data_IF_775015406035
#
_entry.id   IF_775015406035
#
_cell.length_a   1.000
_cell.length_b   1.000
_cell.length_c   1.000
_cell.angle_alpha   90.00
_cell.angle_beta   90.00
_cell.angle_gamma   90.00
#
_symmetry.space_group_name_H-M   'P 1'
#
loop_
_entity.id
_entity.type
_entity.pdbx_description
1 polymer ?
#
# COMPACT_ATOMS: atom_id res chain seq x y z
N UNK A 1 -45.64 -57.56 12.79
CA UNK A 1 -45.72 -57.21 13.93
C UNK A 1 -44.27 -55.88 14.34
N UNK A 2 -44.49 -55.02 14.09
CA UNK A 2 -43.67 -53.31 14.67
C UNK A 2 -43.20 -53.56 16.07
N UNK A 3 -42.44 -52.99 17.10
CA UNK A 3 -41.00 -51.84 16.43
C UNK A 3 -39.83 -52.40 16.95
N UNK A 4 -38.71 -51.53 16.54
CA UNK A 4 -38.35 -50.01 16.18
C UNK A 4 -36.96 -49.42 16.72
N UNK A 5 -36.04 -48.99 16.01
CA UNK A 5 -35.74 -47.50 17.00
C UNK A 5 -35.19 -46.39 15.95
N UNK A 6 -35.72 -45.20 16.26
CA UNK A 6 -35.04 -44.01 15.49
C UNK A 6 -33.77 -43.87 16.28
N UNK A 7 -32.59 -43.74 15.44
CA UNK A 7 -31.77 -42.49 15.66
C UNK A 7 -31.34 -41.67 14.56
N UNK A 8 -31.81 -40.39 15.04
CA UNK A 8 -31.76 -38.80 14.47
C UNK A 8 -30.85 -38.61 14.66
N UNK A 9 -29.51 -38.58 13.91
CA UNK A 9 -28.83 -37.86 14.16
C UNK A 9 -28.16 -36.45 13.63
N UNK A 10 -27.65 -35.13 14.73
CA UNK A 10 -27.65 -33.57 13.93
C UNK A 10 -26.89 -33.45 12.59
N UNK A 11 -27.56 -32.59 12.15
CA UNK A 11 -26.28 -31.78 10.75
C UNK A 11 -25.27 -31.18 11.42
N UNK A 12 -24.31 -31.43 10.99
CA UNK A 12 -22.77 -30.66 11.39
C UNK A 12 -22.89 -29.72 10.39
N UNK A 13 -23.19 -28.35 11.31
CA UNK A 13 -22.84 -26.90 10.47
C UNK A 13 -21.24 -26.89 10.01
N UNK A 14 -20.45 -27.01 9.12
CA UNK A 14 -19.23 -26.70 8.56
C UNK A 14 -19.06 -25.12 8.41
N UNK A 15 -18.87 -24.27 9.74
CA UNK A 15 -18.36 -23.42 9.24
C UNK A 15 -17.21 -23.31 8.31
N UNK A 16 -17.14 -22.69 6.91
CA UNK A 16 -16.07 -22.22 6.70
C UNK A 16 -15.71 -20.92 5.84
N UNK A 17 -15.84 -20.05 6.96
CA UNK A 17 -14.49 -19.03 7.06
C UNK A 17 -13.23 -19.14 6.50
N UNK A 18 -13.34 -19.16 5.42
CA UNK A 18 -11.69 -19.49 4.30
C UNK A 18 -12.24 -19.01 3.24
N UNK A 19 -12.48 -17.34 3.15
CA UNK A 19 -12.76 -16.97 1.70
C UNK A 19 -10.93 -16.03 2.01
N UNK A 20 -10.16 -16.78 0.76
CA UNK A 20 -8.95 -16.72 1.29
C UNK A 20 -8.84 -15.31 0.34
N UNK A 21 -8.62 -14.11 0.56
CA UNK A 21 -8.87 -13.11 -0.05
C UNK A 21 -7.86 -13.14 -1.29
N UNK A 22 -8.19 -13.31 -2.35
CA UNK A 22 -7.35 -13.44 -3.85
C UNK A 22 -6.91 -11.81 -3.96
N UNK A 23 -6.16 -11.58 -4.02
CA UNK A 23 -4.73 -10.81 -4.55
C UNK A 23 -6.21 -9.63 -5.52
N UNK A 24 -6.61 -8.87 -5.59
CA UNK A 24 -7.67 -7.88 -6.59
C UNK A 24 -7.22 -8.29 -7.81
N UNK A 25 -7.87 -8.88 -8.37
CA UNK A 25 -7.74 -8.32 -10.26
C UNK A 25 -8.47 -7.07 -10.83
N UNK A 26 -7.61 -6.21 -10.65
CA UNK A 26 -7.28 -4.57 -10.77
C UNK A 26 -6.67 -5.48 -12.26
N UNK A 27 -7.35 -5.13 -13.09
CA UNK A 27 -7.17 -5.30 -14.47
C UNK A 27 -6.20 -3.82 -14.69
N UNK A 28 -4.48 -4.09 -14.98
CA UNK A 28 -3.97 -3.49 -15.28
C UNK A 28 -4.19 -2.39 -16.59
N UNK A 29 -4.98 -1.39 -16.72
CA UNK A 29 -4.97 -0.56 -17.62
C UNK A 29 -3.55 -0.55 -17.89
N UNK A 30 -3.34 -0.60 -19.20
CA UNK A 30 -2.09 0.07 -19.84
C UNK A 30 -1.64 1.09 -19.72
N UNK A 31 -1.09 1.84 -18.55
CA UNK A 31 -0.91 2.41 -18.63
C UNK A 31 0.76 3.02 -19.37
N UNK A 32 0.41 4.62 -20.03
CA UNK A 32 1.54 4.73 -20.85
C UNK A 32 2.80 4.90 -19.93
N UNK A 33 3.85 4.57 -20.56
CA UNK A 33 4.92 4.98 -19.82
C UNK A 33 5.53 6.16 -19.37
N UNK A 34 5.76 6.14 -18.24
CA UNK A 34 6.55 7.37 -17.41
C UNK A 34 8.00 8.29 -18.85
N UNK A 35 8.29 9.45 -18.93
CA UNK A 35 8.85 9.62 -19.77
C UNK A 35 9.59 10.76 -18.74
N UNK A 36 10.92 11.18 -19.37
CA UNK A 36 11.80 11.81 -18.78
C UNK A 36 11.08 13.56 -18.39
N UNK A 37 10.37 14.11 -19.42
CA UNK A 37 9.38 14.80 -19.34
C UNK A 37 8.43 15.21 -18.13
N UNK A 38 7.32 13.58 -17.73
CA UNK A 38 6.85 13.71 -16.62
C UNK A 38 7.55 13.65 -15.45
N UNK A 39 8.91 13.09 -15.55
CA UNK A 39 9.74 13.18 -14.53
C UNK A 39 10.07 14.45 -13.83
N UNK A 40 10.22 15.79 -14.78
CA UNK A 40 11.04 16.57 -14.80
C UNK A 40 9.25 17.66 -13.50
N UNK A 41 8.18 17.24 -14.70
CA UNK A 41 7.20 17.97 -14.13
C UNK A 41 6.82 17.55 -12.30
N UNK A 42 7.30 16.39 -12.26
CA UNK A 42 6.56 15.76 -10.99
C UNK A 42 7.90 15.97 -10.01
N UNK A 43 9.34 16.64 -10.38
CA UNK A 43 10.36 17.26 -9.67
C UNK A 43 11.06 16.16 -9.40
N UNK A 44 10.86 14.80 -10.38
CA UNK A 44 11.95 13.44 -9.77
C UNK A 44 13.35 13.97 -10.21
N UNK A 45 14.78 13.85 -9.10
CA UNK A 45 15.42 14.07 -9.97
C UNK A 45 16.12 12.85 -10.83
N UNK A 46 17.17 13.47 -11.80
CA UNK A 46 17.73 12.46 -12.73
C UNK A 46 18.47 11.34 -12.49
N UNK A 47 17.83 10.26 -12.91
CA UNK A 47 18.89 9.21 -13.30
C UNK A 47 18.12 8.48 -12.03
N UNK A 48 16.73 8.35 -11.71
CA UNK A 48 16.06 7.64 -10.84
C UNK A 48 15.24 6.88 -12.08
N UNK A 49 14.92 5.40 -12.11
CA UNK A 49 14.30 4.22 -13.08
C UNK A 49 12.82 4.64 -12.79
N UNK A 50 12.25 4.94 -13.98
CA UNK A 50 10.51 5.37 -14.11
C UNK A 50 9.62 4.21 -14.33
N UNK A 51 10.45 2.81 -14.26
CA UNK A 51 10.11 1.61 -14.78
C UNK A 51 8.47 1.16 -14.23
N UNK A 52 8.43 1.74 -13.25
CA UNK A 52 7.02 1.34 -12.15
C UNK A 52 6.04 2.32 -11.99
N UNK A 53 6.18 3.41 -12.82
CA UNK A 53 5.78 4.53 -11.91
C UNK A 53 4.43 5.13 -13.13
N UNK A 54 3.37 4.54 -13.15
CA UNK A 54 2.52 5.54 -13.79
C UNK A 54 2.65 7.01 -13.62
N UNK A 55 2.56 7.92 -14.94
CA UNK A 55 2.76 9.26 -15.06
C UNK A 55 1.93 10.22 -14.37
N UNK A 56 0.24 9.69 -14.40
CA UNK A 56 -0.88 10.19 -13.55
C UNK A 56 -0.73 10.08 -12.19
N UNK A 57 -0.25 8.95 -11.73
CA UNK A 57 -0.50 8.61 -10.42
C UNK A 57 0.51 9.88 -9.45
N UNK A 58 0.68 9.93 -8.01
CA UNK A 58 1.80 10.64 -7.78
C UNK A 58 2.98 9.66 -7.19
N UNK A 59 4.28 10.30 -7.46
CA UNK A 59 5.27 9.52 -7.04
C UNK A 59 5.62 9.14 -6.06
N UNK A 60 6.34 8.19 -5.80
CA UNK A 60 7.13 7.29 -4.59
C UNK A 60 8.53 7.24 -5.21
N UNK A 61 9.75 7.78 -4.43
CA UNK A 61 10.62 7.63 -4.17
C UNK A 61 11.63 6.58 -3.48
N UNK A 62 12.06 5.79 -4.05
CA UNK A 62 12.49 4.38 -3.57
C UNK A 62 13.86 3.97 -3.97
N UNK A 63 15.13 3.87 -3.22
CA UNK A 63 16.56 3.50 -3.94
C UNK A 63 16.64 3.60 -5.53
N UNK A 64 16.32 4.64 -5.47
CA UNK A 64 16.94 4.94 -7.01
C UNK A 64 15.44 4.63 -8.54
N UNK A 65 14.71 4.36 -7.76
CA UNK A 65 13.30 3.71 -8.69
C UNK A 65 12.17 4.86 -7.88
N UNK A 66 11.24 4.85 -8.99
CA UNK A 66 10.01 5.71 -8.79
C UNK A 66 8.90 4.67 -8.95
N UNK A 67 7.96 4.87 -7.45
CA UNK A 67 6.68 3.96 -7.92
C UNK A 67 5.20 4.99 -8.20
N UNK A 68 4.38 4.50 -7.94
CA UNK A 68 3.23 4.84 -7.45
C UNK A 68 2.55 3.88 -6.26
N UNK A 69 1.48 4.36 -5.32
CA UNK A 69 1.33 3.65 -4.36
C UNK A 69 0.46 1.85 -4.55
N UNK A 70 0.26 1.45 -6.00
CA UNK A 70 0.14 0.42 -6.49
C UNK A 70 1.48 -0.36 -6.65
N UNK A 71 2.13 0.08 -7.34
CA UNK A 71 3.35 -0.64 -8.07
C UNK A 71 4.35 -0.94 -6.53
N UNK A 72 3.99 -0.06 -5.57
CA UNK A 72 5.10 0.08 -4.54
C UNK A 72 4.28 -0.95 -3.65
N UNK A 73 3.19 -0.68 -3.24
CA UNK A 73 2.51 -2.11 -2.32
C UNK A 73 2.42 -3.43 -3.18
N UNK A 74 2.24 -3.12 -4.29
CA UNK A 74 3.03 -4.51 -5.33
C UNK A 74 4.42 -5.13 -4.89
N UNK A 75 4.80 -4.39 -4.98
CA UNK A 75 6.63 -4.63 -4.79
C UNK A 75 6.89 -5.36 -3.40
N UNK A 76 6.17 -4.65 -2.83
CA UNK A 76 6.15 -4.91 -1.07
C UNK A 76 5.76 -6.47 -0.94
N UNK A 77 4.60 -6.37 -1.37
CA UNK A 77 3.76 -7.61 -1.41
C UNK A 77 4.85 -8.61 -1.68
N UNK A 78 5.33 -8.83 -3.16
CA UNK A 78 6.11 -9.40 -3.87
C UNK A 78 7.18 -9.88 -3.25
N UNK A 79 8.18 -9.07 -2.45
CA UNK A 79 9.46 -9.60 -1.64
C UNK A 79 8.98 -10.08 -0.46
N UNK A 80 7.51 -9.70 -0.06
CA UNK A 80 6.93 -10.58 1.03
C UNK A 80 6.72 -11.89 1.13
N UNK A 81 6.22 -11.99 -0.11
CA UNK A 81 5.75 -13.44 -0.08
C UNK A 81 7.43 -13.83 -0.59
N UNK A 82 7.69 -13.50 -1.42
CA UNK A 82 9.73 -13.93 -1.51
C UNK A 82 10.13 -14.93 -0.19
N UNK A 83 10.06 -13.47 0.44
CA UNK A 83 11.06 -13.78 2.02
C UNK A 83 10.15 -14.33 3.35
N UNK A 84 9.18 -14.63 2.95
CA UNK A 84 8.25 -15.66 3.79
C UNK A 84 7.33 -16.74 3.56
N UNK A 85 7.15 -16.50 2.15
CA UNK A 85 6.42 -17.43 1.49
C UNK A 85 4.69 -16.98 1.47
N UNK A 86 3.36 -17.25 0.77
CA UNK A 86 2.62 -17.05 0.53
C UNK A 86 1.34 -16.98 1.20
N UNK A 87 1.99 -18.07 2.09
CA UNK A 87 0.75 -18.49 3.51
C UNK A 87 1.16 -18.22 4.78
N UNK A 88 2.21 -16.71 4.76
CA UNK A 88 2.72 -16.45 5.94
C UNK A 88 1.54 -15.35 6.62
N UNK A 89 1.41 -15.54 7.96
CA UNK A 89 1.04 -14.19 8.26
C UNK A 89 1.02 -12.97 7.84
N UNK A 90 2.57 -12.72 7.67
CA UNK A 90 3.13 -11.40 7.44
C UNK A 90 2.66 -11.17 5.95
N UNK A 91 2.69 -11.84 5.17
CA UNK A 91 2.09 -11.87 3.43
C UNK A 91 0.64 -11.24 3.74
N UNK A 92 -0.30 -11.81 4.63
CA UNK A 92 -1.42 -10.91 4.42
C UNK A 92 -2.12 -9.46 4.98
N UNK A 93 -0.69 -9.26 6.04
CA UNK A 93 -0.30 -7.80 6.36
C UNK A 93 -0.07 -6.69 5.58
N UNK A 94 1.22 -7.50 4.42
CA UNK A 94 1.51 -6.77 3.16
C UNK A 94 0.79 -6.68 2.33
N UNK A 95 -0.35 -7.38 2.06
CA UNK A 95 -1.63 -7.41 1.55
C UNK A 95 -2.27 -6.49 1.56
N UNK A 96 -2.81 -6.26 2.89
CA UNK A 96 -3.11 -5.21 3.69
C UNK A 96 -2.73 -3.97 3.31
N UNK A 97 -1.60 -3.87 3.47
CA UNK A 97 -0.71 -2.77 3.69
C UNK A 97 -1.24 -1.91 1.81
N UNK A 98 -0.82 -2.69 0.63
CA UNK A 98 -0.94 -2.69 -0.47
C UNK A 98 -2.15 -1.94 -0.69
N UNK A 99 -3.40 -2.37 -0.21
CA UNK A 99 -5.12 -2.06 -0.37
C UNK A 99 -5.17 -0.94 0.07
N UNK A 100 -4.38 -0.82 1.37
CA UNK A 100 -4.30 0.84 2.26
C UNK A 100 -3.86 1.62 1.69
N UNK A 101 -2.50 1.21 0.51
CA UNK A 101 -2.06 2.44 0.23
C UNK A 101 -2.76 2.80 -1.20
N UNK A 102 -3.56 2.09 -2.47
CA UNK A 102 -4.27 1.95 -3.48
C UNK A 102 -5.46 3.05 -2.83
N UNK A 103 -5.68 2.62 -2.09
CA UNK A 103 -7.12 3.39 -1.27
C UNK A 103 -7.32 4.90 -0.85
N UNK A 104 -6.10 4.94 0.07
CA UNK A 104 -5.53 6.29 0.47
C UNK A 104 -5.43 6.83 -0.74
N UNK A 105 -4.37 6.59 -1.90
CA UNK A 105 -4.33 7.57 -3.10
C UNK A 105 -5.36 7.79 -3.69
N UNK A 106 -5.96 6.79 -4.18
CA UNK A 106 -6.91 7.16 -5.12
C UNK A 106 -8.10 7.70 -4.32
N UNK A 107 -8.80 8.04 -3.19
CA UNK A 107 -9.70 8.95 -1.82
C UNK A 107 -9.05 10.07 -2.41
N UNK A 108 -7.59 10.59 -2.21
CA UNK A 108 -7.54 11.72 -2.01
C UNK A 108 -7.21 12.11 -4.07
N UNK A 109 -6.61 11.52 -4.72
CA UNK A 109 -6.69 11.98 -6.16
C UNK A 109 -7.92 12.57 -6.23
N UNK A 110 -8.90 11.59 -5.65
CA UNK A 110 -10.56 11.73 -6.23
C UNK A 110 -10.69 12.86 -5.75
N UNK A 111 -10.84 13.30 -4.35
CA UNK A 111 -10.96 14.42 -3.38
C UNK A 111 -10.31 15.84 -4.54
N UNK A 112 -9.02 15.88 -4.71
CA UNK A 112 -8.25 16.84 -5.28
C UNK A 112 -9.03 17.13 -6.25
N UNK A 113 -9.31 15.99 -7.06
CA UNK A 113 -9.71 16.31 -8.90
C UNK A 113 -11.38 16.83 -8.62
N UNK A 114 -12.03 16.74 -7.63
CA UNK A 114 -12.93 17.29 -7.75
C UNK A 114 -13.73 18.45 -7.25
N UNK A 115 -12.69 18.66 -5.69
CA UNK A 115 -12.62 20.03 -5.24
C UNK A 115 -13.11 21.06 -5.87
N UNK A 116 -12.45 21.33 -6.92
CA UNK A 116 -12.52 22.88 -7.81
C UNK A 116 -14.57 22.82 -8.70
N UNK A 117 -15.27 21.82 -8.32
CA UNK A 117 -16.56 21.69 -8.74
C UNK A 117 -17.59 22.12 -7.46
N UNK A 118 -16.73 21.41 -6.14
CA UNK A 118 -17.87 21.62 -5.16
C UNK A 118 -17.94 23.13 -4.54
N UNK A 119 -19.17 23.02 -4.59
CA UNK A 119 -20.02 24.94 -4.55
C UNK A 119 -20.17 25.42 -2.93
N UNK A 120 -20.89 24.58 -2.43
CA UNK A 120 -20.41 24.58 -0.27
C UNK A 120 -19.81 24.63 -0.17
N UNK A 121 -18.71 26.10 0.57
CA UNK A 121 -17.69 26.25 1.28
C UNK A 121 -17.67 25.48 2.69
N UNK A 122 -18.55 24.94 3.11
CA UNK A 122 -18.42 23.97 4.59
C UNK A 122 -18.07 22.72 3.66
N UNK A 123 -18.59 21.97 2.70
CA UNK A 123 -18.21 20.99 1.92
C UNK A 123 -17.03 20.65 1.18
N UNK A 124 -16.41 22.14 1.08
CA UNK A 124 -15.01 22.59 0.80
C UNK A 124 -14.18 22.23 1.90
N UNK A 125 -14.49 23.23 2.90
CA UNK A 125 -13.61 23.05 4.07
C UNK A 125 -13.33 21.81 5.05
N UNK A 126 -14.57 21.02 4.45
CA UNK A 126 -14.97 19.75 5.24
C UNK A 126 -13.77 18.81 4.03
N UNK A 127 -13.52 18.63 2.90
CA UNK A 127 -12.53 17.87 1.83
C UNK A 127 -11.28 18.36 2.31
N UNK A 128 -11.15 19.88 2.26
CA UNK A 128 -9.87 19.68 2.59
C UNK A 128 -9.31 19.29 3.83
N UNK A 129 -9.49 19.71 4.88
CA UNK A 129 -9.38 18.83 5.97
C UNK A 129 -9.26 17.81 6.22
N UNK A 130 -9.67 16.88 5.68
CA UNK A 130 -9.52 15.20 5.15
C UNK A 130 -8.31 15.33 4.26
N UNK A 131 -8.13 16.20 3.11
CA UNK A 131 -6.70 16.46 2.28
C UNK A 131 -5.75 16.32 2.92
N UNK A 132 -5.61 17.49 3.81
CA UNK A 132 -4.37 17.60 4.95
C UNK A 132 -4.17 16.33 5.71
N UNK A 133 -5.55 15.73 6.20
CA UNK A 133 -4.89 14.78 7.35
C UNK A 133 -4.57 13.39 6.16
N UNK A 134 -5.54 13.07 5.34
CA UNK A 134 -4.66 12.21 4.04
C UNK A 134 -3.28 12.13 4.19
N UNK A 135 -2.98 13.82 3.78
CA UNK A 135 -1.35 13.90 3.03
C UNK A 135 -0.45 13.93 4.83
N UNK A 136 -1.03 14.36 5.62
CA UNK A 136 0.28 13.68 7.40
C UNK A 136 0.12 11.82 7.19
N UNK A 137 -0.89 11.51 6.98
CA UNK A 137 -0.52 9.87 6.76
C UNK A 137 0.39 9.67 5.22
N UNK A 138 0.45 9.93 4.36
CA UNK A 138 1.11 9.99 3.34
C UNK A 138 2.55 10.64 3.95
N UNK A 139 3.04 11.66 4.68
CA UNK A 139 3.97 12.27 5.05
C UNK A 139 4.74 10.77 5.94
N UNK A 140 4.11 10.25 6.88
CA UNK A 140 4.43 9.37 7.88
C UNK A 140 4.72 8.17 7.22
N UNK A 141 3.89 7.75 5.94
CA UNK A 141 4.29 6.66 4.96
C UNK A 141 5.79 6.91 4.66
N UNK A 142 6.01 7.74 3.91
CA UNK A 142 7.05 8.35 3.60
C UNK A 142 8.75 8.31 4.09
N UNK A 143 7.98 8.95 5.46
CA UNK A 143 9.34 8.67 6.72
C UNK A 143 10.06 7.43 6.89
N UNK A 144 8.57 6.46 7.23
CA UNK A 144 8.86 4.95 7.47
C UNK A 144 9.99 4.05 5.78
N UNK A 145 9.35 4.55 4.75
CA UNK A 145 9.90 4.20 3.60
C UNK A 145 11.35 4.84 3.81
N UNK A 146 12.01 5.98 3.83
CA UNK A 146 13.40 6.19 3.94
C UNK A 146 13.94 5.80 5.15
N UNK A 147 13.33 5.29 6.70
CA UNK A 147 13.90 4.78 7.34
C UNK A 147 14.62 3.43 6.84
N UNK A 148 13.56 2.78 6.16
CA UNK A 148 13.83 1.35 5.46
C UNK A 148 14.97 1.70 4.50
N UNK A 149 14.97 2.56 3.42
CA UNK A 149 15.67 2.69 2.36
C UNK A 149 17.34 2.87 3.56
N UNK A 150 17.54 2.79 4.85
CA UNK A 150 18.49 3.62 5.37
C UNK A 150 19.24 2.40 5.64
N UNK A 151 18.55 0.73 6.32
CA UNK A 151 18.41 -0.01 6.94
C UNK A 151 19.06 -0.54 5.39
N UNK A 152 18.70 -0.67 4.33
CA UNK A 152 19.10 -1.61 3.26
C UNK A 152 20.76 -0.77 2.79
N UNK A 153 20.77 0.41 2.89
CA UNK A 153 21.90 1.06 2.77
C UNK A 153 22.89 0.55 3.43
N UNK A 154 23.05 0.37 4.92
CA UNK A 154 23.64 -0.27 6.13
C UNK A 154 23.75 -1.74 5.84
N UNK A 155 22.97 -2.28 5.30
CA UNK A 155 22.86 -4.06 4.51
C UNK A 155 24.50 -4.09 3.72
N UNK A 156 23.83 -3.25 2.57
CA UNK A 156 24.79 -3.34 1.48
C UNK A 156 25.98 -2.77 1.69
N UNK A 157 25.84 -1.91 2.86
CA UNK A 157 27.90 -1.41 3.16
C UNK A 157 28.37 -2.23 3.69
N UNK A 158 28.06 -2.95 4.47
CA UNK A 158 28.41 -4.79 5.76
C UNK A 158 28.71 -5.95 4.14
N UNK A 159 27.58 -5.99 3.54
CA UNK A 159 27.83 -6.89 2.16
C UNK A 159 29.31 -6.62 1.30
N UNK A 160 29.46 -5.63 1.67
CA UNK A 160 31.02 -4.76 0.64
C UNK A 160 32.17 -5.45 1.14
N UNK A 161 32.75 -6.77 0.33
CA UNK A 161 33.49 -6.93 -0.37
C UNK A 161 34.04 -6.46 -1.30
N UNK A 162 32.73 -5.97 -2.77
CA UNK A 162 33.06 -5.04 -4.14
C UNK A 162 32.61 -4.28 -3.90
N UNK A 163 32.95 -3.89 -4.89
CA UNK A 163 33.27 -2.18 -5.26
C UNK A 163 31.78 -1.67 -6.20
N UNK A 164 30.34 -2.45 -6.08
CA UNK A 164 29.42 -1.78 -6.48
C UNK A 164 28.41 -1.86 -5.40
N UNK A 165 27.46 -0.64 -5.18
CA UNK A 165 26.17 -1.41 -4.51
C UNK A 165 25.29 -1.35 -5.88
N UNK A 166 25.19 -2.45 -6.46
CA UNK A 166 23.97 -2.82 -7.06
C UNK A 166 22.73 -3.09 -6.07
N UNK A 167 21.87 -2.54 -5.71
CA UNK A 167 20.33 -2.91 -4.81
C UNK A 167 19.80 -4.40 -5.47
N UNK A 168 20.67 -5.27 -5.06
CA UNK A 168 20.61 -6.63 -5.77
C UNK A 168 19.69 -7.62 -4.94
N UNK A 169 19.43 -8.86 -5.14
CA UNK A 169 18.23 -9.44 -4.57
C UNK A 169 17.86 -9.44 -3.01
N UNK A 170 19.32 -9.33 -2.25
CA UNK A 170 18.97 -9.20 -0.53
C UNK A 170 18.17 -7.69 -0.53
N UNK A 171 18.25 -6.85 -1.24
CA UNK A 171 17.60 -5.27 -0.89
C UNK A 171 16.12 -5.42 -0.30
N UNK A 172 15.42 -6.15 -1.40
CA UNK A 172 13.55 -6.22 -0.89
C UNK A 172 13.89 -7.23 0.50
N UNK A 173 14.55 -8.31 0.66
CA UNK A 173 14.63 -9.32 1.61
C UNK A 173 14.90 -7.87 2.77
N UNK A 174 16.11 -7.27 3.02
CA UNK A 174 16.45 -6.20 3.99
C UNK A 174 15.23 -5.30 4.27
N UNK A 175 14.32 -4.98 3.07
CA UNK A 175 13.20 -4.29 3.45
C UNK A 175 12.32 -4.98 3.84
N UNK A 176 11.77 -5.73 3.64
CA UNK A 176 10.91 -6.77 4.29
C UNK A 176 11.55 -6.85 5.88
N UNK A 177 12.73 -7.39 6.15
CA UNK A 177 12.70 -7.00 7.53
C UNK A 177 13.01 -6.08 8.34
N UNK A 178 12.99 -5.02 7.55
CA UNK A 178 12.65 -3.85 8.33
C UNK A 178 11.22 -3.36 8.66
N UNK A 179 10.66 -3.13 7.43
CA UNK A 179 9.41 -2.52 7.96
C UNK A 179 8.26 -3.27 8.42
N UNK A 180 8.81 -5.21 8.42
CA UNK A 180 7.98 -5.75 9.07
C UNK A 180 8.50 -6.83 10.35
N UNK A 181 9.54 -6.16 10.89
CA UNK A 181 10.51 -6.38 11.67
C UNK A 181 9.92 -6.19 13.10
N UNK A 182 9.50 -7.16 13.98
CA UNK A 182 9.04 -6.89 15.43
C UNK A 182 10.05 -6.13 16.27
N UNK A 183 11.36 -6.14 16.11
CA UNK A 183 12.56 -5.37 16.84
C UNK A 183 12.89 -4.06 15.93
N UNK A 184 12.12 -3.76 14.95
CA UNK A 184 11.88 -2.59 13.91
C UNK A 184 11.06 -1.89 13.29
N UNK A 185 10.88 -1.80 12.48
CA UNK A 185 9.07 -0.65 12.29
C UNK A 185 7.78 -1.19 11.80
N UNK A 186 7.60 -2.39 12.62
CA UNK A 186 6.34 -3.16 12.71
C UNK A 186 5.75 -2.60 12.86
N UNK A 187 5.28 -2.01 14.33
CA UNK A 187 4.54 -1.09 15.73
C UNK A 187 4.55 0.22 14.81
N UNK A 188 4.98 0.38 14.01
CA UNK A 188 5.15 2.35 12.84
C UNK A 188 4.44 1.59 11.92
N UNK A 189 4.55 0.49 11.10
CA UNK A 189 3.67 0.23 9.91
C UNK A 189 2.08 -0.24 9.88
N UNK A 190 1.95 -0.81 11.86
CA UNK A 190 0.83 -1.27 11.96
C UNK A 190 -0.01 0.28 12.16
N UNK A 191 0.92 1.33 12.91
CA UNK A 191 -0.30 2.48 13.38
C UNK A 191 -0.56 3.53 12.14
N UNK A 192 -0.06 3.24 11.04
CA UNK A 192 0.12 3.99 10.04
C UNK A 192 -1.30 3.38 9.16
N UNK A 193 -1.18 1.73 8.84
CA UNK A 193 -2.30 1.11 8.57
C UNK A 193 -3.70 1.32 9.10
N UNK A 194 -3.90 1.01 10.45
CA UNK A 194 -4.85 1.81 11.82
C UNK A 194 -5.25 3.05 10.77
N UNK A 195 -4.22 4.11 10.85
CA UNK A 195 -4.48 5.32 10.62
C UNK A 195 -5.15 6.01 9.25
N UNK A 196 -4.53 4.90 8.29
CA UNK A 196 -5.51 4.40 7.04
C UNK A 196 -6.55 4.21 6.64
N UNK A 197 -6.92 2.96 7.67
CA UNK A 197 -8.07 2.53 7.89
C UNK A 197 -9.43 3.49 8.37
N UNK A 198 -8.77 4.44 9.58
CA UNK A 198 -9.95 4.89 10.04
C UNK A 198 -10.05 5.79 9.43
N UNK A 199 -8.80 6.83 8.88
CA UNK A 199 -8.74 7.87 8.09
C UNK A 199 -10.38 7.43 6.51
N UNK A 200 -10.06 6.82 6.11
CA UNK A 200 -11.11 6.41 5.01
C UNK A 200 -12.32 6.13 5.17
N UNK A 201 -12.45 5.21 6.46
CA UNK A 201 -13.82 5.25 6.91
C UNK A 201 -14.40 6.26 6.94
N UNK A 202 -13.67 7.34 7.76
CA UNK A 202 -14.38 8.47 8.12
C UNK A 202 -14.45 9.55 6.89
N UNK A 203 -13.70 9.40 5.68
CA UNK A 203 -13.79 10.23 4.12
C UNK A 203 -14.87 9.82 3.52
N UNK A 204 -15.10 8.12 3.75
CA UNK A 204 -16.49 7.45 2.97
C UNK A 204 -17.44 8.11 3.73
N UNK A 205 -17.87 8.16 5.17
CA UNK A 205 -18.74 8.26 5.77
C UNK A 205 -19.25 9.96 5.40
N UNK A 206 -18.31 10.87 5.10
CA UNK A 206 -18.51 12.29 5.15
C UNK A 206 -17.96 12.93 3.96
N UNK A 207 -17.13 12.04 3.22
CA UNK A 207 -16.65 13.24 1.61
C UNK A 207 -17.98 12.46 0.46
N UNK A 208 -18.08 11.10 0.17
CA UNK A 208 -18.90 10.14 -0.86
C UNK A 208 -19.61 11.09 -1.96
N UNK A 209 -20.84 11.31 -0.16
CA UNK A 209 -21.73 12.02 -1.06
C UNK A 209 -21.43 13.29 -2.08
N UNK A 210 -20.61 13.94 -1.23
CA UNK A 210 -20.31 15.55 -1.42
C UNK A 210 -19.84 15.39 -2.98
N UNK A 211 -18.78 14.14 -2.85
CA UNK A 211 -17.79 13.78 -4.40
C UNK A 211 -18.43 12.93 -5.13
N UNK A 212 -19.87 12.62 -5.16
CA UNK A 212 -20.53 11.83 -6.58
C UNK A 212 -20.73 12.50 -7.81
N UNK A 213 -21.41 14.14 -7.14
CA UNK A 213 -21.23 15.07 -8.11
C UNK A 213 -20.09 15.84 -8.74
#
# INVERSE_FOLDING_TARGET
>A
QTPGYEQQTRPKRSASYSARHAPPQTAYATTRAATDADARRAGIPAGFSLKHWDPSEEPILLLGSVFDANSLGKWIYDWTVATHGAGAPITEIAGDLWLLLIDLAGKIKRAEGKLPRVRNPDDKELIDDFLESGERLWQRFSKLLKICEQYMLKAAKKERSSKKVVVGKNSGVEFVKCIFGRDKEMDKTEKIMTGVRLWSMRFDANCDEILRY
#
